data_IF_756097682060
#
_entry.id   IF_756097682060
#
_cell.length_a   1.000
_cell.length_b   1.000
_cell.length_c   1.000
_cell.angle_alpha   90.00
_cell.angle_beta   90.00
_cell.angle_gamma   90.00
#
_symmetry.space_group_name_H-M   'P 1'
#
loop_
_entity.id
_entity.type
_entity.pdbx_description
1 polymer ?
#
# COMPACT_ATOMS: atom_id res chain seq x y z
N UNK A 1 -20.91 1.90 -9.17
CA UNK A 1 -20.96 2.11 -7.97
C UNK A 1 -20.19 4.02 -7.67
N UNK A 2 -20.86 4.20 -6.43
CA UNK A 2 -20.02 5.86 -6.22
C UNK A 2 -19.44 5.33 -5.00
N UNK A 3 -18.21 5.14 -4.61
CA UNK A 3 -17.90 4.94 -3.21
C UNK A 3 -17.16 5.94 -3.02
N UNK A 4 -17.69 7.08 -1.50
CA UNK A 4 -16.59 8.19 -0.68
C UNK A 4 -15.09 7.32 -0.73
N UNK A 5 -14.80 6.18 -0.31
CA UNK A 5 -13.20 5.70 -0.30
C UNK A 5 -13.13 4.64 -0.81
N UNK A 6 -11.85 4.32 -1.36
CA UNK A 6 -11.44 3.72 -2.50
C UNK A 6 -9.83 3.38 -1.24
N UNK A 7 -9.93 1.50 -1.39
CA UNK A 7 -8.55 1.35 -1.35
C UNK A 7 -8.07 0.52 -2.73
N UNK A 8 -6.98 0.84 -2.60
CA UNK A 8 -6.13 -0.26 -3.77
C UNK A 8 -5.47 -0.87 -2.85
N UNK A 9 -5.50 -2.39 -3.52
CA UNK A 9 -5.07 -3.75 -2.53
C UNK A 9 -4.04 -3.91 -4.08
N UNK A 10 -2.70 -4.42 -3.74
CA UNK A 10 -2.01 -4.79 -5.00
C UNK A 10 -0.51 -5.06 -4.19
N UNK A 11 0.63 -5.80 -4.82
CA UNK A 11 1.81 -5.64 -4.79
C UNK A 11 2.74 -4.35 -5.06
N UNK A 12 3.66 -4.36 -4.49
CA UNK A 12 4.54 -3.30 -4.49
C UNK A 12 5.76 -3.61 -4.80
N UNK A 13 6.96 -3.07 -5.65
CA UNK A 13 8.04 -3.94 -5.60
C UNK A 13 8.63 -3.34 -3.92
N UNK A 14 9.84 -4.74 -3.98
CA UNK A 14 10.18 -4.65 -2.75
C UNK A 14 12.14 -4.00 -2.88
N UNK A 15 12.77 -4.34 -4.06
CA UNK A 15 13.69 -3.65 -4.06
C UNK A 15 14.62 -3.76 -3.35
N UNK A 16 14.84 -5.01 -2.16
CA UNK A 16 15.42 -5.13 -1.22
C UNK A 16 16.59 -6.46 -1.10
N UNK A 17 16.57 -6.96 -2.08
CA UNK A 17 18.04 -7.74 -2.84
C UNK A 17 19.45 -7.66 -2.66
N UNK A 18 19.98 -8.31 -2.17
CA UNK A 18 21.56 -8.01 -1.49
C UNK A 18 22.00 -7.42 -3.27
N UNK A 19 22.83 -6.38 -2.97
CA UNK A 19 23.65 -5.46 -4.40
C UNK A 19 23.03 -4.38 -4.26
N UNK A 20 21.39 -4.06 -3.54
CA UNK A 20 20.60 -2.77 -4.45
C UNK A 20 20.61 -1.72 -3.09
N UNK A 21 21.52 -0.60 -4.37
CA UNK A 21 21.26 0.35 -3.71
C UNK A 21 20.36 0.73 -2.38
N UNK A 22 20.61 1.53 -0.87
CA UNK A 22 19.79 1.78 -0.18
C UNK A 22 18.60 3.06 -0.93
N UNK A 23 19.35 4.06 -2.01
CA UNK A 23 18.41 5.18 -3.12
C UNK A 23 17.32 4.27 -3.52
N UNK A 24 17.28 2.73 -4.28
CA UNK A 24 16.86 2.43 -4.91
C UNK A 24 15.83 1.45 -4.52
N UNK A 25 15.49 1.50 -2.85
CA UNK A 25 14.56 0.32 -1.95
C UNK A 25 13.30 1.36 -2.64
N UNK A 26 12.62 0.71 -2.61
CA UNK A 26 11.41 0.99 -2.84
C UNK A 26 10.51 0.44 -1.25
N UNK A 27 10.68 -0.44 -1.21
CA UNK A 27 9.91 -1.75 0.38
C UNK A 27 10.61 -2.55 0.55
N UNK A 28 10.68 -2.94 1.87
CA UNK A 28 11.63 -3.98 2.31
C UNK A 28 10.57 -5.01 3.00
N UNK A 29 10.76 -6.26 3.33
CA UNK A 29 10.08 -7.53 3.26
C UNK A 29 10.64 -7.67 4.72
N UNK A 30 9.22 -7.77 5.77
CA UNK A 30 9.56 -8.00 6.82
C UNK A 30 9.21 -7.22 7.41
N UNK A 31 9.02 -5.73 7.17
CA UNK A 31 8.67 -4.36 7.93
C UNK A 31 7.42 -3.85 7.70
N UNK A 32 6.67 -4.93 7.32
CA UNK A 32 5.11 -4.56 7.48
C UNK A 32 4.46 -4.44 5.85
N UNK A 33 3.18 -3.60 5.86
CA UNK A 33 2.63 -3.31 5.05
C UNK A 33 2.88 -2.47 4.60
N UNK A 34 3.19 -1.99 2.85
CA UNK A 34 3.30 -0.70 2.49
C UNK A 34 2.40 0.25 2.22
N UNK A 35 2.32 1.37 3.05
CA UNK A 35 1.10 2.10 2.60
C UNK A 35 1.86 3.38 1.52
N UNK A 36 0.58 3.02 0.28
CA UNK A 36 1.10 3.68 -0.93
C UNK A 36 1.25 5.11 -0.82
N UNK A 37 1.91 5.93 -1.31
CA UNK A 37 1.59 7.44 -1.32
C UNK A 37 1.74 8.02 -2.78
N UNK A 38 2.18 7.11 -3.49
CA UNK A 38 2.60 7.87 -4.99
C UNK A 38 2.83 6.81 -6.04
N UNK A 39 2.14 6.81 -6.73
CA UNK A 39 2.56 6.18 -8.60
C UNK A 39 2.77 7.05 -9.37
N UNK A 40 2.54 6.33 -10.73
CA UNK A 40 2.31 6.88 -12.24
C UNK A 40 0.95 7.25 -12.42
N UNK A 41 0.28 6.40 -11.62
CA UNK A 41 -1.48 6.53 -12.03
C UNK A 41 -2.02 7.54 -10.48
N UNK A 42 -1.66 7.99 -9.51
CA UNK A 42 -2.26 8.29 -8.72
C UNK A 42 -1.08 8.62 -7.46
N UNK A 43 -1.90 9.28 -6.60
CA UNK A 43 -1.20 9.89 -5.23
C UNK A 43 -2.54 10.01 -4.18
N UNK A 44 -1.64 9.27 -3.33
CA UNK A 44 -2.82 8.66 -2.36
C UNK A 44 -3.60 9.91 -1.22
N UNK A 45 -4.88 9.82 -1.35
CA UNK A 45 -5.09 11.02 -0.45
C UNK A 45 -4.59 11.25 0.97
N UNK A 46 -4.15 12.17 1.22
CA UNK A 46 -3.23 12.67 2.54
C UNK A 46 -4.30 12.72 3.68
N UNK A 47 -5.45 13.01 3.29
CA UNK A 47 -6.08 12.78 4.89
C UNK A 47 -5.80 10.81 4.95
N UNK A 48 -6.21 10.72 4.03
CA UNK A 48 -6.39 9.17 4.33
C UNK A 48 -5.23 8.07 4.96
N UNK A 49 -4.13 8.68 4.12
CA UNK A 49 -2.88 8.38 4.87
C UNK A 49 -2.45 8.65 6.09
N UNK A 50 -2.99 9.59 6.77
CA UNK A 50 -2.66 10.36 8.25
C UNK A 50 -3.81 9.32 8.71
N UNK A 51 -4.98 8.80 8.38
CA UNK A 51 -6.00 7.95 9.74
C UNK A 51 -5.39 6.68 9.20
N UNK A 52 -5.19 6.17 8.10
CA UNK A 52 -4.49 4.54 8.09
C UNK A 52 -3.09 4.63 9.04
N UNK A 53 -2.03 5.55 8.70
CA UNK A 53 -0.81 5.73 9.85
C UNK A 53 -1.44 5.91 11.04
N UNK A 54 -2.48 6.42 11.94
CA UNK A 54 -2.46 7.04 12.98
C UNK A 54 -3.28 5.50 13.65
N UNK A 55 -4.00 4.58 12.91
CA UNK A 55 -4.62 3.61 13.07
C UNK A 55 -3.31 2.52 12.91
N UNK A 56 -2.82 2.16 12.02
CA UNK A 56 -1.69 1.46 12.55
C UNK A 56 -0.70 1.34 13.88
N UNK A 57 -0.06 3.03 14.04
CA UNK A 57 0.60 3.42 15.02
C UNK A 57 -0.14 2.85 16.71
N UNK A 58 -1.49 3.18 16.34
CA UNK A 58 -2.48 2.79 17.65
C UNK A 58 -2.54 1.11 17.95
N UNK A 59 -2.64 0.61 16.77
CA UNK A 59 -2.81 -0.80 16.70
C UNK A 59 -2.05 -2.16 16.80
N UNK A 60 -0.56 -1.09 16.26
CA UNK A 60 0.74 -1.78 16.57
C UNK A 60 1.13 -2.61 15.40
N UNK A 61 0.67 -2.41 14.40
CA UNK A 61 0.42 -2.80 13.23
C UNK A 61 1.68 -2.39 12.17
N UNK A 62 2.78 -3.16 12.14
CA UNK A 62 3.88 -2.81 11.32
C UNK A 62 3.46 -2.06 9.71
N UNK A 63 4.37 -1.06 9.31
CA UNK A 63 3.98 -0.26 8.12
C UNK A 63 5.28 0.39 7.98
N UNK A 64 5.23 0.26 6.58
CA UNK A 64 6.40 1.54 6.03
C UNK A 64 6.15 2.25 4.82
N UNK A 65 6.10 3.53 4.26
CA UNK A 65 5.46 3.88 3.00
C UNK A 65 6.59 3.64 2.24
N UNK A 66 5.52 3.45 0.68
CA UNK A 66 6.18 3.06 -0.39
C UNK A 66 5.91 4.10 -1.61
N UNK A 67 6.94 5.01 -2.80
CA UNK A 67 6.68 5.78 -3.57
C UNK A 67 6.87 5.15 -5.48
N UNK A 68 6.65 4.90 -6.00
CA UNK A 68 7.10 4.68 -7.01
C UNK A 68 6.92 5.89 -8.26
N UNK A 69 8.30 5.87 -9.39
CA UNK A 69 8.23 6.54 -10.74
C UNK A 69 7.37 6.56 -11.23
N UNK A 70 6.72 5.05 -11.68
CA UNK A 70 6.29 4.60 -12.33
C UNK A 70 4.88 3.69 -11.92
N UNK A 71 4.26 3.28 -12.93
CA UNK A 71 3.24 1.35 -12.26
C UNK A 71 1.64 2.33 -12.03
N UNK A 72 1.28 1.67 -11.50
CA UNK A 72 -0.42 1.81 -11.42
C UNK A 72 -0.99 0.76 -10.65
N UNK A 73 -1.74 0.71 -9.64
CA UNK A 73 -3.11 0.50 -8.88
C UNK A 73 -4.31 0.76 -9.07
N UNK A 74 -4.78 0.01 -8.66
CA UNK A 74 -6.93 -0.42 -8.81
C UNK A 74 -7.39 1.28 -7.78
N UNK A 75 -6.47 1.69 -6.88
CA UNK A 75 -5.92 3.11 -6.31
C UNK A 75 -7.04 4.35 -7.05
N UNK A 76 -6.39 4.47 -8.13
CA UNK A 76 -5.96 5.14 -9.55
C UNK A 76 -8.08 5.08 -10.03
N UNK A 77 -8.27 4.28 -10.09
CA UNK A 77 -9.75 4.01 -10.81
C UNK A 77 -11.06 4.22 -9.82
N UNK A 78 -10.38 4.21 -8.78
CA UNK A 78 -11.19 4.92 -7.53
C UNK A 78 -11.33 6.57 -7.71
N UNK A 79 -10.57 7.06 -7.82
CA UNK A 79 -10.00 8.67 -7.47
C UNK A 79 -11.41 8.82 -8.78
N UNK A 80 -11.04 8.46 -10.09
CA UNK A 80 -11.02 8.89 -11.31
C UNK A 80 -12.89 8.04 -11.68
N UNK A 81 -13.31 7.32 -10.69
CA UNK A 81 -14.75 7.08 -11.13
C UNK A 81 -15.62 8.09 -10.25
N UNK A 82 -16.66 8.79 -11.21
CA UNK A 82 -18.03 9.19 -10.85
C UNK A 82 -16.90 10.82 -10.98
N UNK A 83 -17.73 11.20 -9.75
CA UNK A 83 -17.40 12.53 -8.97
C UNK A 83 -16.15 12.50 -8.55
N UNK A 84 -15.16 11.06 -8.35
CA UNK A 84 -13.85 10.81 -7.84
C UNK A 84 -13.80 10.29 -6.11
N UNK A 85 -13.12 9.08 -5.74
CA UNK A 85 -13.51 9.41 -4.27
C UNK A 85 -11.89 9.34 -3.91
N UNK A 86 -11.84 9.53 -1.97
CA UNK A 86 -10.68 9.38 -1.61
C UNK A 86 -10.06 8.15 -1.93
N UNK A 87 -8.94 7.87 -2.19
CA UNK A 87 -7.91 6.67 -2.21
C UNK A 87 -6.87 6.57 -1.66
N UNK A 88 -6.65 5.65 -1.00
CA UNK A 88 -5.29 5.40 -0.80
C UNK A 88 -5.27 3.59 -1.02
N UNK A 89 -3.40 3.32 -1.38
CA UNK A 89 -3.11 2.13 -1.55
C UNK A 89 -2.04 1.35 -0.46
N UNK A 90 -2.83 0.40 0.25
CA UNK A 90 -2.14 -0.74 1.01
C UNK A 90 -2.26 -1.74 0.25
N UNK A 91 -0.17 -2.09 0.04
CA UNK A 91 0.44 -3.05 -0.64
C UNK A 91 1.28 -3.73 0.14
N UNK A 92 1.85 -4.56 -0.26
CA UNK A 92 2.64 -5.65 0.26
C UNK A 92 4.01 -5.50 -0.88
N UNK A 93 5.59 -5.84 -0.50
CA UNK A 93 6.53 -5.14 -1.07
C UNK A 93 6.62 -7.11 -1.81
N UNK A 94 6.85 -7.18 -2.63
CA UNK A 94 7.10 -8.40 -3.44
C UNK A 94 8.42 -8.10 -4.27
N UNK A 95 9.23 -9.34 -4.02
CA UNK A 95 10.22 -9.89 -4.69
C UNK A 95 9.73 -10.11 -6.47
N UNK A 96 10.64 -10.22 -6.97
CA UNK A 96 10.67 -10.83 -8.36
C UNK A 96 8.98 -10.67 -9.46
N UNK A 97 8.84 -8.98 -8.90
CA UNK A 97 7.53 -8.45 -9.66
C UNK A 97 7.24 -9.35 -10.64
N UNK A 98 6.15 -9.86 -11.45
CA UNK A 98 5.31 -9.68 -13.08
C UNK A 98 6.55 -10.99 -13.12
N UNK A 99 6.69 -12.07 -12.07
CA UNK A 99 7.33 -13.19 -12.86
C UNK A 99 6.38 -14.76 -12.08
N UNK A 100 7.08 -15.42 -12.42
CA UNK A 100 6.57 -16.81 -12.43
C UNK A 100 6.56 -17.14 -10.58
N UNK A 101 7.36 -16.25 -10.14
CA UNK A 101 8.63 -16.96 -8.77
C UNK A 101 8.16 -15.77 -7.93
N UNK A 102 7.24 -14.71 -7.94
CA UNK A 102 6.93 -13.62 -7.05
C UNK A 102 7.27 -14.08 -5.36
N UNK A 103 7.78 -13.15 -4.88
CA UNK A 103 7.78 -13.75 -3.39
C UNK A 103 7.35 -12.92 -2.41
N UNK A 104 6.49 -12.82 -1.64
CA UNK A 104 6.10 -11.92 -0.49
C UNK A 104 6.71 -12.67 1.23
N UNK A 105 6.67 -11.72 2.02
CA UNK A 105 6.68 -12.01 3.44
C UNK A 105 5.55 -12.31 3.89
N UNK A 106 5.51 -13.30 4.70
CA UNK A 106 4.24 -13.63 5.06
C UNK A 106 3.50 -12.75 6.40
N UNK A 107 4.78 -12.18 6.86
CA UNK A 107 4.06 -10.98 8.15
C UNK A 107 3.30 -9.63 7.28
N UNK A 108 4.05 -9.41 6.01
CA UNK A 108 3.38 -8.05 5.44
C UNK A 108 1.92 -7.92 5.09
N UNK A 109 2.31 -9.49 4.34
CA UNK A 109 0.92 -9.85 4.20
C UNK A 109 -0.53 -10.17 5.50
N UNK A 110 0.03 -10.23 6.40
CA UNK A 110 -0.81 -10.42 7.84
C UNK A 110 -1.23 -8.68 8.24
N UNK A 111 0.11 -7.83 8.23
CA UNK A 111 -0.43 -6.91 8.47
C UNK A 111 -1.47 -5.67 7.31
N UNK A 112 -0.91 -6.17 6.11
CA UNK A 112 -2.20 -5.31 5.45
C UNK A 112 -3.55 -6.13 5.82
N UNK A 113 -3.68 -7.05 5.98
CA UNK A 113 -4.99 -7.65 6.31
C UNK A 113 -5.42 -7.13 7.75
N UNK A 114 -4.67 -7.31 8.91
CA UNK A 114 -4.68 -6.33 10.10
C UNK A 114 -5.18 -5.11 10.05
N UNK A 115 -4.47 -4.12 9.05
CA UNK A 115 -4.82 -2.91 8.86
C UNK A 115 -6.27 -2.55 8.07
N UNK A 116 -6.81 -2.99 6.88
CA UNK A 116 -7.94 -3.09 6.08
C UNK A 116 -8.82 -3.82 7.21
N UNK A 117 -8.90 -4.82 8.23
CA UNK A 117 -9.66 -5.03 9.24
C UNK A 117 -9.73 -3.67 10.50
N UNK A 118 -8.72 -3.78 10.62
CA UNK A 118 -8.82 -2.43 11.43
C UNK A 118 -9.61 -1.01 11.47
N UNK A 119 -9.26 -0.78 9.84
CA UNK A 119 -9.88 0.29 9.13
C UNK A 119 -11.55 -0.31 9.01
N UNK A 120 -11.82 -1.04 8.73
CA UNK A 120 -13.43 -1.46 8.17
C UNK A 120 -13.96 -1.50 9.82
N UNK A 121 -13.32 -1.75 10.86
CA UNK A 121 -14.13 -2.06 12.32
C UNK A 121 -14.21 -0.41 12.97
N UNK A 122 -13.50 0.43 12.46
CA UNK A 122 -13.24 1.39 12.98
C UNK A 122 -14.20 2.73 12.70
N UNK A 123 -15.10 2.26 11.49
CA UNK A 123 -15.66 3.06 10.59
C UNK A 123 -17.22 2.72 11.21
N UNK A 124 -17.68 1.87 12.20
CA UNK A 124 -19.00 1.88 12.43
C UNK A 124 -20.03 2.99 13.08
#
# INVERSE_FOLDING_TARGET
MRPDIGFGIDVTLACDTPGVPDAEKVTAQGEGFALHIKDGSFISDAELVREVETLAKKKRIPYQRSILGAGGQDGAAAQQAAAGAKAVGVTVGTRYIHTVTEMIHKRDLGAACDILAAYMGAKK
#
